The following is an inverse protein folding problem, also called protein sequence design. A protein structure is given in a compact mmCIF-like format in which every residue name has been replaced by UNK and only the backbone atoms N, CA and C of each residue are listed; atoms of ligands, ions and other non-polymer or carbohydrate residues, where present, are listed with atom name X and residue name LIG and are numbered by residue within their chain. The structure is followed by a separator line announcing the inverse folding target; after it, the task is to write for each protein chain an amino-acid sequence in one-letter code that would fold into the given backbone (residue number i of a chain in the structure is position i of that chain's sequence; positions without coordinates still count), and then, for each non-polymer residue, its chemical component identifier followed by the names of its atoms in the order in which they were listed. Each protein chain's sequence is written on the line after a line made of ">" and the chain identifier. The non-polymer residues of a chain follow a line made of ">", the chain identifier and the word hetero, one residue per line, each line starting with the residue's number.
data_IF_924495400110
#
_entry.id   IF_924495400110
#
_cell.length_a   1.000
_cell.length_b   1.000
_cell.length_c   1.000
_cell.angle_alpha   90.00
_cell.angle_beta   90.00
_cell.angle_gamma   90.00
#
_symmetry.space_group_name_H-M   'P 1'
#
loop_
_entity.id
_entity.type
_entity.pdbx_description
1 polymer ?
#
# COMPACT_ATOMS: atom_id res chain seq x y z
N UNK A 1 52.32 31.74 29.20
CA UNK A 1 52.60 30.70 28.23
C UNK A 1 50.69 30.50 28.02
N UNK A 2 50.20 30.76 26.90
CA UNK A 2 48.98 31.14 26.91
C UNK A 2 48.62 29.61 26.36
N UNK A 3 48.01 28.67 26.55
CA UNK A 3 47.27 27.09 25.82
C UNK A 3 46.30 28.08 25.19
N UNK A 4 45.95 27.43 24.06
CA UNK A 4 44.99 27.98 22.55
C UNK A 4 44.55 26.50 22.58
N UNK A 5 43.24 26.10 23.23
CA UNK A 5 42.48 25.16 23.12
C UNK A 5 41.70 25.06 21.52
N UNK A 6 42.05 24.49 20.68
CA UNK A 6 41.45 24.34 19.40
C UNK A 6 40.32 23.17 19.57
N UNK A 7 38.90 24.15 19.54
CA UNK A 7 37.59 22.98 19.81
C UNK A 7 37.67 22.69 18.30
N UNK A 8 37.94 21.12 17.80
CA UNK A 8 37.64 20.62 16.63
C UNK A 8 35.96 20.65 16.18
N UNK A 9 35.31 21.39 15.33
CA UNK A 9 34.11 21.79 15.48
C UNK A 9 33.44 19.81 13.81
N UNK A 10 33.52 18.67 14.83
CA UNK A 10 32.84 17.60 13.86
C UNK A 10 31.55 17.85 13.39
N UNK A 11 31.38 18.36 12.05
CA UNK A 11 30.55 18.74 10.79
C UNK A 11 30.00 17.27 10.92
N UNK A 12 28.25 16.30 11.47
CA UNK A 12 28.15 15.15 10.71
C UNK A 12 27.13 15.89 10.31
N UNK A 13 27.35 15.34 8.80
CA UNK A 13 26.91 15.60 7.80
C UNK A 13 25.90 13.98 7.58
N UNK A 14 24.87 14.42 8.33
CA UNK A 14 23.40 13.37 7.80
C UNK A 14 22.92 13.07 6.31
N UNK A 15 23.93 12.37 6.01
CA UNK A 15 23.55 12.34 4.30
C UNK A 15 21.63 11.19 4.45
N UNK A 16 20.84 12.53 4.91
CA UNK A 16 19.32 11.66 4.46
C UNK A 16 18.84 11.12 2.93
N UNK A 17 19.32 9.66 2.82
CA UNK A 17 18.37 9.43 1.67
C UNK A 17 17.42 9.61 1.64
N UNK A 18 16.57 10.54 0.89
CA UNK A 18 15.71 10.87 0.04
C UNK A 18 14.94 9.42 -0.66
N UNK A 19 14.28 8.16 -0.01
CA UNK A 19 13.64 7.50 -0.54
C UNK A 19 12.60 8.07 -1.10
N UNK A 20 12.66 8.04 -2.28
CA UNK A 20 11.53 8.28 -3.46
C UNK A 20 10.04 6.82 -3.50
N UNK A 21 9.47 7.28 -2.60
CA UNK A 21 8.13 6.90 -2.74
C UNK A 21 7.66 7.03 -4.01
N UNK A 22 7.76 5.88 -4.63
CA UNK A 22 6.69 6.34 -5.78
C UNK A 22 4.95 6.21 -5.67
N UNK A 23 4.30 7.35 -5.30
CA UNK A 23 3.20 7.72 -5.51
C UNK A 23 2.05 6.91 -5.98
N UNK A 24 1.89 5.65 -5.74
CA UNK A 24 0.36 5.58 -6.27
C UNK A 24 -0.56 6.11 -5.85
N UNK A 25 -1.62 6.39 -6.18
CA UNK A 25 -2.58 7.41 -6.09
C UNK A 25 -2.77 7.90 -4.23
N UNK A 26 -3.38 8.68 -3.93
CA UNK A 26 -3.39 9.64 -2.80
C UNK A 26 -3.73 8.50 -1.54
N UNK A 27 -2.54 8.18 -0.50
CA UNK A 27 -2.51 7.36 0.60
C UNK A 27 -1.83 6.24 0.02
N UNK A 28 -2.08 5.55 -1.31
CA UNK A 28 -1.58 3.95 -1.36
C UNK A 28 -0.05 4.15 -1.98
N UNK A 29 0.36 3.05 -1.36
CA UNK A 29 1.87 2.80 -1.54
C UNK A 29 2.06 1.20 -2.56
N UNK A 30 3.48 1.60 -3.35
CA UNK A 30 3.76 0.58 -4.15
C UNK A 30 5.09 -0.70 -3.56
N UNK A 31 5.53 -0.43 -2.55
CA UNK A 31 6.50 -0.79 -2.35
C UNK A 31 5.88 -1.72 -0.29
N UNK A 32 5.87 -2.87 -0.54
CA UNK A 32 5.50 -4.08 0.11
C UNK A 32 6.14 -3.98 1.47
N UNK A 33 7.12 -4.16 1.37
CA UNK A 33 8.29 -4.44 2.43
C UNK A 33 8.37 -2.93 3.23
N UNK A 34 7.84 -1.55 2.80
CA UNK A 34 7.67 -0.35 2.99
C UNK A 34 7.12 -0.68 4.32
N UNK A 35 5.90 -1.04 3.23
CA UNK A 35 3.94 -0.92 3.91
C UNK A 35 3.99 -2.10 5.63
N UNK A 36 4.76 -3.26 5.42
CA UNK A 36 4.76 -3.77 6.20
C UNK A 36 5.26 -2.97 7.40
N UNK A 37 6.40 -2.38 7.33
CA UNK A 37 6.94 -1.67 8.41
C UNK A 37 6.18 -0.61 8.84
N UNK A 38 5.65 0.36 7.92
CA UNK A 38 4.17 1.16 8.47
C UNK A 38 3.20 0.54 9.35
N UNK A 39 3.16 -0.35 8.53
CA UNK A 39 1.23 -1.18 9.33
C UNK A 39 1.56 -1.94 10.80
N UNK A 40 3.44 -2.61 11.01
CA UNK A 40 3.22 -2.72 12.54
C UNK A 40 3.77 -1.55 13.36
N UNK A 41 4.29 -0.41 12.75
CA UNK A 41 4.65 1.03 13.45
C UNK A 41 3.41 1.27 13.76
N UNK A 42 2.55 1.06 12.99
CA UNK A 42 1.34 2.68 13.38
C UNK A 42 -0.07 1.29 13.96
N UNK A 43 -0.01 -0.06 13.95
CA UNK A 43 -0.71 -1.14 14.15
C UNK A 43 -2.19 -1.01 13.74
N UNK A 44 -1.81 -0.70 12.45
CA UNK A 44 -2.91 -1.12 11.24
C UNK A 44 -3.21 -1.89 10.38
N UNK A 45 -4.20 -2.42 10.12
CA UNK A 45 -4.53 -3.56 9.28
C UNK A 45 -4.15 -3.28 7.71
N UNK A 46 -3.23 -3.98 6.82
CA UNK A 46 -3.22 -3.66 5.36
C UNK A 46 -4.07 -4.26 4.54
N UNK A 47 -4.66 -3.17 3.44
CA UNK A 47 -5.26 -3.68 2.34
C UNK A 47 -4.35 -3.58 1.45
N UNK A 48 -4.25 -4.75 0.50
CA UNK A 48 -2.96 -4.96 -0.61
C UNK A 48 -4.06 -4.67 -1.73
N UNK A 49 -4.68 -4.36 -2.99
CA UNK A 49 -5.05 -4.32 -4.28
C UNK A 49 -4.60 -4.91 -5.52
N UNK A 50 -4.40 -5.90 -5.51
CA UNK A 50 -3.88 -6.73 -7.08
C UNK A 50 -4.53 -6.33 -8.41
N UNK A 51 -4.27 -4.97 -8.77
CA UNK A 51 -4.98 -4.62 -9.77
C UNK A 51 -4.62 -4.57 -11.36
N UNK A 52 -5.33 -4.20 -12.24
CA UNK A 52 -4.68 -3.97 -13.87
C UNK A 52 -5.76 -2.86 -14.15
N UNK A 53 -4.62 -1.78 -13.78
CA UNK A 53 -5.43 -0.29 -13.43
C UNK A 53 -5.42 0.53 -14.84
N UNK A 54 -4.96 -0.35 -15.77
CA UNK A 54 -4.97 0.54 -17.61
C UNK A 54 -6.00 -0.69 -18.28
N UNK A 55 -6.64 -1.94 -18.09
CA UNK A 55 -7.03 -2.74 -18.66
C UNK A 55 -8.29 -3.72 -18.11
N UNK A 56 -8.32 -3.54 -16.69
CA UNK A 56 -8.72 -4.36 -15.90
C UNK A 56 -10.42 -3.40 -15.89
N UNK A 57 -11.25 -3.91 -16.26
CA UNK A 57 -12.93 -3.34 -16.35
C UNK A 57 -13.08 -3.13 -14.78
N UNK A 58 -13.46 -4.42 -13.94
CA UNK A 58 -13.52 -3.90 -12.73
C UNK A 58 -12.85 -3.36 -11.67
N UNK A 59 -11.52 -3.68 -12.27
CA UNK A 59 -10.67 -2.56 -11.28
C UNK A 59 -10.85 -1.24 -11.44
N UNK A 60 -10.93 -0.98 -12.94
CA UNK A 60 -10.99 0.39 -13.08
C UNK A 60 -12.07 0.79 -12.32
N UNK A 61 -13.67 0.00 -12.51
CA UNK A 61 -14.76 0.25 -11.72
C UNK A 61 -14.57 0.19 -10.17
N UNK A 62 -13.84 -0.74 -9.52
CA UNK A 62 -13.69 -0.45 -8.01
C UNK A 62 -13.07 0.55 -7.94
N UNK A 63 -12.20 1.49 -8.53
CA UNK A 63 -11.12 2.57 -8.34
C UNK A 63 -12.08 3.84 -8.29
N UNK A 64 -12.79 4.06 -8.92
CA UNK A 64 -13.87 4.76 -9.33
C UNK A 64 -14.90 4.81 -8.24
N UNK A 65 -15.59 3.90 -8.16
CA UNK A 65 -16.74 3.49 -7.22
C UNK A 65 -16.71 3.36 -6.11
N UNK A 66 -15.81 3.08 -5.47
CA UNK A 66 -15.12 3.19 -3.72
C UNK A 66 -13.72 3.96 -3.87
N UNK A 67 -12.62 3.22 -3.99
CA UNK A 67 -11.56 3.42 -3.64
C UNK A 67 -11.07 5.19 -4.00
N UNK A 68 -11.74 5.68 -5.11
CA UNK A 68 -11.45 6.85 -5.07
C UNK A 68 -12.34 7.92 -4.83
N UNK A 69 -13.03 7.41 -3.48
CA UNK A 69 -14.72 8.21 -3.43
C UNK A 69 -14.41 8.55 -1.45
N UNK A 70 -14.60 9.86 -1.62
CA UNK A 70 -14.06 10.33 0.00
C UNK A 70 -14.13 8.99 0.78
N UNK A 71 -15.37 8.53 0.97
CA UNK A 71 -15.69 7.69 2.33
C UNK A 71 -14.72 6.92 2.38
N UNK A 72 -14.61 6.01 1.37
CA UNK A 72 -13.18 5.06 1.29
C UNK A 72 -12.17 5.97 2.00
N UNK A 73 -11.80 7.08 1.30
CA UNK A 73 -10.41 7.56 1.67
C UNK A 73 -10.52 8.07 3.17
N UNK A 74 -11.36 8.45 3.53
CA UNK A 74 -11.11 8.93 4.69
C UNK A 74 -11.26 7.43 5.96
N UNK A 75 -12.33 6.60 5.94
CA UNK A 75 -11.67 5.50 6.75
C UNK A 75 -10.51 4.76 6.36
N UNK A 76 -9.81 4.82 5.17
CA UNK A 76 -8.54 4.03 4.70
C UNK A 76 -7.26 4.90 5.39
N UNK A 77 -7.50 6.14 5.41
CA UNK A 77 -6.59 7.10 5.83
C UNK A 77 -6.43 7.00 7.53
N UNK A 78 -7.08 6.69 8.17
CA UNK A 78 -7.55 6.18 9.63
C UNK A 78 -7.24 4.83 10.02
N UNK A 79 -7.69 4.19 9.47
CA UNK A 79 -7.48 2.88 10.05
C UNK A 79 -6.60 1.67 8.81
N UNK A 80 -6.31 2.17 7.93
CA UNK A 80 -5.63 0.66 6.87
C UNK A 80 -4.60 1.61 6.37
N UNK A 81 -3.27 0.44 5.89
CA UNK A 81 -2.24 0.75 5.01
C UNK A 81 -3.01 0.39 4.06
N UNK A 82 -2.97 1.37 2.41
CA UNK A 82 -3.27 1.00 1.27
C UNK A 82 -1.79 0.53 0.94
N UNK A 83 -1.90 -0.91 0.16
CA UNK A 83 -1.10 -1.05 -1.13
C UNK A 83 -1.56 -1.36 -2.87
N UNK A 84 -0.69 -0.89 -3.30
CA UNK A 84 -1.25 -1.11 -4.57
C UNK A 84 0.16 -2.29 -5.43
N UNK A 85 -0.84 -3.37 -6.05
CA UNK A 85 0.29 -4.07 -6.88
C UNK A 85 0.02 -4.29 -8.12
N UNK A 86 0.02 -3.26 -9.24
CA UNK A 86 -0.51 -3.01 -10.50
C UNK A 86 0.15 -4.18 -11.16
N UNK A 87 -0.41 -4.34 -12.44
CA UNK A 87 -0.12 -5.13 -13.28
C UNK A 87 -0.50 -4.65 -14.60
N UNK A 88 -0.03 -3.61 -15.21
CA UNK A 88 -0.12 -2.43 -16.00
C UNK A 88 0.29 -3.61 -17.64
N UNK A 89 -0.15 -2.98 -18.44
CA UNK A 89 -0.42 -3.39 -19.77
C UNK A 89 0.23 -2.27 -20.57
N UNK A 90 -0.24 -1.19 -21.01
CA UNK A 90 -0.54 0.30 -21.65
C UNK A 90 0.60 1.06 -20.67
N UNK A 91 1.07 0.91 -20.10
CA UNK A 91 2.37 1.50 -18.67
C UNK A 91 3.60 1.32 -18.58
N UNK A 92 4.64 1.65 -18.71
CA UNK A 92 5.37 1.29 -17.77
C UNK A 92 5.72 0.60 -16.44
N UNK A 93 6.63 -0.25 -15.96
CA UNK A 93 7.05 -0.47 -14.78
C UNK A 93 8.20 -1.02 -14.68
N UNK A 94 8.71 -0.62 -13.40
CA UNK A 94 10.29 -0.93 -12.72
C UNK A 94 10.12 -2.40 -12.90
N UNK A 95 10.98 -2.86 -13.18
CA UNK A 95 11.68 -4.61 -13.28
C UNK A 95 11.56 -5.10 -11.62
N UNK A 96 11.86 -3.96 -10.95
CA UNK A 96 11.84 -4.82 -9.41
C UNK A 96 10.55 -4.94 -8.75
N UNK A 97 9.62 -3.35 -8.89
CA UNK A 97 8.03 -3.69 -8.75
C UNK A 97 7.27 -4.52 -9.61
N UNK A 98 7.71 -4.84 -11.02
CA UNK A 98 7.07 -5.74 -11.47
C UNK A 98 7.82 -7.17 -10.83
N UNK A 99 8.85 -7.79 -10.56
CA UNK A 99 9.23 -9.04 -9.67
C UNK A 99 8.71 -8.68 -8.24
N UNK A 100 8.11 -7.73 -7.63
CA UNK A 100 7.86 -7.97 -6.59
C UNK A 100 5.98 -8.23 -6.18
N UNK A 101 5.12 -7.65 -7.15
CA UNK A 101 4.06 -8.01 -7.86
C UNK A 101 3.85 -9.13 -8.08
N UNK A 102 4.33 -10.21 -9.00
CA UNK A 102 4.59 -11.53 -9.10
C UNK A 102 5.14 -12.33 -7.94
N UNK A 103 5.57 -12.05 -7.47
CA UNK A 103 6.04 -13.09 -6.42
C UNK A 103 4.76 -12.95 -5.30
N UNK A 104 4.38 -11.71 -4.77
CA UNK A 104 3.43 -11.61 -3.90
C UNK A 104 1.82 -12.58 -4.53
N UNK A 105 1.92 -12.16 -6.12
CA UNK A 105 0.52 -12.91 -6.65
C UNK A 105 0.32 -14.28 -6.55
N UNK A 106 1.79 -14.61 -6.64
CA UNK A 106 2.49 -16.23 -6.68
C UNK A 106 1.92 -16.57 -5.56
N UNK A 107 2.68 -15.83 -4.13
CA UNK A 107 2.40 -16.46 -2.66
C UNK A 107 1.19 -16.33 -2.05
N UNK A 108 0.42 -15.48 -2.64
CA UNK A 108 -1.06 -15.34 -2.09
C UNK A 108 -2.18 -16.09 -3.10
N UNK A 109 -1.22 -16.48 -4.11
CA UNK A 109 -2.41 -17.48 -5.26
C UNK A 109 -3.21 -16.60 -5.46
N UNK A 110 -2.94 -15.38 -6.38
CA UNK A 110 -3.83 -14.57 -7.11
C UNK A 110 -4.58 -14.84 -8.61
N UNK A 111 -5.52 -15.21 -8.69
CA UNK A 111 -5.86 -16.01 -10.04
C UNK A 111 -6.33 -14.81 -11.06
N UNK A 112 -7.03 -14.00 -11.00
CA UNK A 112 -7.61 -12.93 -10.92
C UNK A 112 -7.51 -11.39 -10.44
N UNK A 113 -8.15 -10.50 -11.34
CA UNK A 113 -8.38 -9.40 -10.70
C UNK A 113 -9.55 -8.39 -10.75
N UNK A 114 -10.11 -7.49 -10.00
CA UNK A 114 -9.36 -7.40 -8.53
C UNK A 114 -9.35 -8.55 -7.96
N UNK A 115 -8.30 -8.32 -7.05
CA UNK A 115 -8.05 -9.39 -5.79
C UNK A 115 -7.69 -8.47 -4.68
N UNK A 116 -8.28 -8.60 -3.75
CA UNK A 116 -8.34 -7.47 -2.79
C UNK A 116 -7.96 -8.37 -1.70
N UNK A 117 -6.56 -8.27 -0.43
CA UNK A 117 -6.15 -9.20 0.64
C UNK A 117 -6.41 -8.26 1.66
N UNK A 118 -6.81 -8.36 3.07
CA UNK A 118 -6.91 -8.07 4.27
C UNK A 118 -6.01 -8.93 4.77
N UNK A 119 -4.63 -8.11 5.11
CA UNK A 119 -3.50 -8.62 6.58
C UNK A 119 -3.78 -7.84 7.35
N UNK A 120 -3.23 -8.40 8.56
CA UNK A 120 -2.87 -8.10 9.68
C UNK A 120 -2.12 -7.18 9.91
N UNK A 121 -1.78 -6.21 11.04
CA UNK A 121 -0.42 -5.54 11.23
C UNK A 121 0.77 -5.89 11.37
N UNK A 122 0.99 -7.36 11.51
CA UNK A 122 1.97 -8.32 11.45
C UNK A 122 2.03 -9.09 10.16
N UNK A 123 1.10 -8.63 8.76
CA UNK A 123 1.27 -9.46 7.60
C UNK A 123 0.66 -10.48 7.66
N UNK A 124 -0.28 -11.19 8.74
CA UNK A 124 -0.84 -11.90 8.06
C UNK A 124 -2.15 -12.00 7.20
N UNK A 125 -2.72 -12.85 6.79
CA UNK A 125 -3.69 -12.95 5.93
C UNK A 125 -5.00 -12.92 6.94
N UNK A 126 -5.33 -11.99 6.45
CA UNK A 126 -7.24 -12.38 7.56
C UNK A 126 -8.55 -12.69 6.59
N UNK A 127 -8.39 -11.90 5.01
CA UNK A 127 -8.97 -12.79 4.40
C UNK A 127 -9.08 -12.16 2.77
N UNK A 128 -9.46 -13.20 1.62
CA UNK A 128 -9.44 -12.63 0.30
C UNK A 128 -10.66 -12.63 -0.18
N UNK A 129 -10.50 -11.01 -0.51
CA UNK A 129 -12.33 -10.28 -1.47
C UNK A 129 -11.72 -10.03 -2.82
N UNK A 130 -12.54 -9.22 -3.11
CA UNK A 130 -12.52 -8.54 -4.56
C UNK A 130 -13.86 -7.08 -4.85
N UNK A 131 -14.35 -7.06 -5.79
CA UNK A 131 -15.13 -6.30 -5.63
C UNK A 131 -16.64 -6.49 -5.13
N UNK A 132 -16.97 -5.26 -4.72
CA UNK A 132 -18.17 -5.68 -4.15
C UNK A 132 -19.41 -4.40 -4.37
N UNK A 133 -20.60 -4.55 -4.70
CA UNK A 133 -21.81 -3.82 -4.89
C UNK A 133 -22.08 -2.98 -3.60
N UNK A 134 -22.67 -1.69 -4.42
CA UNK A 134 -22.62 -1.06 -2.93
C UNK A 134 -22.44 0.47 -2.85
N UNK A 135 -20.89 0.68 -3.14
CA UNK A 135 -20.65 2.02 -3.27
C UNK A 135 -18.98 1.73 -1.81
N UNK A 136 -19.03 3.38 -1.60
CA UNK A 136 -17.44 3.13 -0.41
C UNK A 136 -18.21 2.69 0.88
N UNK A 137 -19.32 3.42 1.03
CA UNK A 137 -19.39 2.68 2.84
C UNK A 137 -19.86 1.60 2.74
N UNK A 138 -20.66 0.87 1.84
CA UNK A 138 -20.87 -0.63 1.99
C UNK A 138 -19.48 -1.58 1.86
N UNK A 139 -18.56 -1.23 0.93
CA UNK A 139 -17.43 -1.51 1.54
C UNK A 139 -16.34 -1.10 2.18
N UNK A 140 -16.70 -0.50 2.97
CA UNK A 140 -16.40 0.18 4.50
C UNK A 140 -16.59 -0.82 5.01
N UNK A 141 -18.01 -1.21 5.19
CA UNK A 141 -18.45 -1.73 6.09
C UNK A 141 -18.16 -3.59 6.00
N UNK A 142 -18.19 -3.50 5.15
CA UNK A 142 -17.47 -4.96 4.36
C UNK A 142 -16.00 -5.12 5.04
N UNK A 143 -15.08 -4.01 4.66
CA UNK A 143 -13.58 -4.78 5.52
C UNK A 143 -13.87 -4.22 7.11
N UNK A 144 -14.81 -3.75 7.62
CA UNK A 144 -15.03 -3.75 8.90
C UNK A 144 -14.96 -4.86 9.56
N UNK A 145 -16.38 -5.53 8.82
CA UNK A 145 -16.51 -7.48 9.27
C UNK A 145 -15.50 -7.95 8.78
N UNK A 146 -14.77 -7.87 8.33
CA UNK A 146 -13.53 -8.54 7.91
C UNK A 146 -12.44 -8.63 8.81
N UNK A 147 -12.28 -7.28 9.44
CA UNK A 147 -11.40 -7.16 10.66
C UNK A 147 -11.91 -7.47 11.93
N UNK A 148 -13.22 -7.55 11.96
CA UNK A 148 -13.83 -8.09 13.27
C UNK A 148 -13.65 -9.57 13.77
N UNK A 149 -13.61 -10.55 12.41
CA UNK A 149 -12.79 -12.04 12.83
C UNK A 149 -12.34 -12.52 13.24
#
# INVERSE_FOLDING_TARGET
>A
MKFQKTLSLFCVVVLGLAESASAAGDGWMTDFEAAKVKAKAENKPMLLDFTGSDWCVWCIKLDKEVFGEAAFKDYAAAELVLVELDFPRGKGQSAELKAQNEALAKQYGVRGFPTILVLSPDGKLIEKTGYQRGGPEAYVEHIKGILAK
#
